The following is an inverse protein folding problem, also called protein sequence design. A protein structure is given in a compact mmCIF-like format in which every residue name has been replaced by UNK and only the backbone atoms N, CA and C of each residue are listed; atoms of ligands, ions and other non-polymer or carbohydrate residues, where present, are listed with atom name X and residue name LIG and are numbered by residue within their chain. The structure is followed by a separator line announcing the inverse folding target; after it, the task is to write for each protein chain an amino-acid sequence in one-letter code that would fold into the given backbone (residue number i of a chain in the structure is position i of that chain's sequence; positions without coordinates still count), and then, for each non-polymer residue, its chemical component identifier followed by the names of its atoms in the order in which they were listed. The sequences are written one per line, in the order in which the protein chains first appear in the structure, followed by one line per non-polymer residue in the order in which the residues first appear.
data_IF_492879914515
#
_entry.id   IF_492879914515
#
_cell.length_a   1.000
_cell.length_b   1.000
_cell.length_c   1.000
_cell.angle_alpha   90.00
_cell.angle_beta   90.00
_cell.angle_gamma   90.00
#
_symmetry.space_group_name_H-M   'P 1'
#
loop_
_entity.id
_entity.type
_entity.pdbx_description
1 polymer ?
#
# COMPACT_ATOMS: atom_id res chain seq x y z
N UNK A 1 -18.22 4.15 -5.63
CA UNK A 1 -16.65 3.59 -6.14
C UNK A 1 -16.78 3.33 -7.92
N UNK A 2 -17.39 2.18 -8.12
CA UNK A 2 -17.45 1.77 -9.60
C UNK A 2 -17.14 3.46 -10.22
N UNK A 3 -18.16 4.07 -10.44
CA UNK A 3 -18.55 5.46 -11.35
C UNK A 3 -17.12 5.98 -11.47
N UNK A 4 -16.68 6.22 -10.34
CA UNK A 4 -15.45 7.18 -10.39
C UNK A 4 -13.94 6.05 -10.64
N UNK A 5 -14.58 4.68 -10.80
CA UNK A 5 -13.06 3.64 -11.18
C UNK A 5 -13.34 3.99 -12.82
N UNK A 6 -14.47 3.91 -13.08
CA UNK A 6 -14.38 3.53 -14.69
C UNK A 6 -14.29 5.03 -15.55
N UNK A 7 -14.58 6.09 -15.11
CA UNK A 7 -14.11 7.07 -15.26
C UNK A 7 -12.54 7.49 -15.66
N UNK A 8 -11.76 6.95 -14.31
CA UNK A 8 -10.46 6.98 -14.06
C UNK A 8 -9.57 5.93 -15.44
N UNK A 9 -10.39 4.79 -15.60
CA UNK A 9 -10.16 3.99 -16.55
C UNK A 9 -10.34 4.56 -17.84
N UNK A 10 -11.55 5.05 -17.85
CA UNK A 10 -11.62 5.78 -19.22
C UNK A 10 -10.65 6.88 -19.92
N UNK A 11 -10.42 8.10 -19.01
CA UNK A 11 -8.97 8.52 -18.67
C UNK A 11 -7.84 8.25 -19.36
N UNK A 12 -7.36 7.71 -18.43
CA UNK A 12 -5.74 6.41 -18.51
C UNK A 12 -6.45 6.26 -20.45
N UNK A 13 -7.01 5.50 -20.82
CA UNK A 13 -7.44 4.92 -22.13
C UNK A 13 -7.23 5.77 -22.95
N UNK A 14 -8.21 7.22 -22.79
CA UNK A 14 -8.04 8.47 -23.57
C UNK A 14 -6.46 8.70 -23.92
N UNK A 15 -5.61 8.81 -22.92
CA UNK A 15 -4.38 9.41 -23.33
C UNK A 15 -3.22 8.46 -23.95
N UNK A 16 -3.71 7.03 -23.71
CA UNK A 16 -3.18 5.94 -24.19
C UNK A 16 -3.07 5.88 -25.69
N UNK A 17 -2.33 6.80 -26.47
CA UNK A 17 -2.37 6.77 -27.47
C UNK A 17 -1.23 5.62 -28.23
N UNK A 18 -1.31 5.08 -29.26
CA UNK A 18 -0.01 3.98 -29.75
C UNK A 18 0.98 4.09 -30.08
N UNK A 19 1.37 5.86 -30.35
CA UNK A 19 2.31 6.44 -30.88
C UNK A 19 2.79 7.16 -30.41
N UNK A 20 2.61 8.23 -29.26
CA UNK A 20 2.72 9.10 -28.78
C UNK A 20 1.85 9.48 -27.54
N UNK A 21 1.24 8.19 -26.53
CA UNK A 21 0.22 8.36 -25.69
C UNK A 21 1.18 7.67 -24.25
N UNK A 22 0.08 7.47 -23.18
CA UNK A 22 1.12 6.57 -21.86
C UNK A 22 1.62 5.71 -22.45
N UNK A 23 2.96 5.33 -22.32
CA UNK A 23 3.85 3.67 -22.48
C UNK A 23 3.21 2.84 -21.06
N UNK A 24 2.99 1.58 -21.47
CA UNK A 24 2.70 0.42 -21.15
C UNK A 24 2.99 0.57 -19.49
N UNK A 25 4.28 0.79 -19.13
CA UNK A 25 5.11 0.90 -18.02
C UNK A 25 4.22 1.83 -16.90
N UNK A 26 3.79 3.00 -17.38
CA UNK A 26 3.49 3.84 -16.82
C UNK A 26 2.21 3.87 -16.37
N UNK A 27 1.17 3.90 -17.62
CA UNK A 27 0.08 2.64 -16.72
C UNK A 27 -0.07 1.77 -15.77
N UNK A 28 0.59 1.01 -15.94
CA UNK A 28 0.71 -0.05 -15.10
C UNK A 28 1.07 0.86 -13.91
N UNK A 29 2.19 1.79 -13.97
CA UNK A 29 2.30 2.59 -12.36
C UNK A 29 1.06 2.76 -11.92
N UNK A 30 0.39 3.73 -13.10
CA UNK A 30 -0.96 4.63 -12.55
C UNK A 30 -1.82 3.54 -11.67
N UNK A 31 -2.16 2.28 -12.37
CA UNK A 31 -3.07 1.61 -11.87
C UNK A 31 -2.28 0.85 -10.69
N UNK A 32 -1.16 0.81 -10.07
CA UNK A 32 -1.00 0.26 -8.73
C UNK A 32 -0.81 1.33 -7.92
N UNK A 33 -0.70 2.63 -8.34
CA UNK A 33 -0.52 3.78 -7.37
C UNK A 33 -1.89 4.18 -7.17
N UNK A 34 -2.37 4.78 -8.17
CA UNK A 34 -3.91 5.05 -8.30
C UNK A 34 -5.78 4.32 -8.13
N UNK A 35 -5.52 3.60 -8.92
CA UNK A 35 -6.78 2.84 -9.13
C UNK A 35 -6.65 1.66 -7.86
N UNK A 36 -5.53 1.01 -8.14
CA UNK A 36 -5.41 -0.17 -6.49
C UNK A 36 -5.89 0.62 -5.57
N UNK A 37 -5.10 1.63 -5.30
CA UNK A 37 -5.59 2.59 -3.61
C UNK A 37 -6.79 2.99 -3.49
N UNK A 38 -7.24 3.16 -4.38
CA UNK A 38 -8.89 3.96 -4.68
C UNK A 38 -9.60 2.75 -4.32
N UNK A 39 -9.19 1.21 -4.79
CA UNK A 39 -10.21 0.62 -4.56
C UNK A 39 -9.90 -0.23 -3.11
N UNK A 40 -8.80 -0.35 -2.83
CA UNK A 40 -8.21 -0.96 -1.60
C UNK A 40 -8.83 0.29 -0.18
N UNK A 41 -9.19 1.25 -0.79
CA UNK A 41 -9.39 2.26 0.51
C UNK A 41 -10.76 1.74 1.48
N UNK A 42 -10.61 1.49 2.22
CA UNK A 42 -11.73 1.26 3.28
C UNK A 42 -11.90 -0.22 3.32
N UNK A 43 -10.92 -1.47 2.60
CA UNK A 43 -11.22 -2.23 2.29
C UNK A 43 -11.53 -3.05 3.73
N UNK A 44 -10.85 -2.80 4.84
CA UNK A 44 -10.62 -3.50 6.13
C UNK A 44 -13.09 -3.04 6.52
N UNK A 45 -13.27 -2.31 5.66
CA UNK A 45 -15.12 -2.16 5.88
C UNK A 45 -16.00 -3.40 5.08
N UNK A 46 -15.33 -3.78 4.01
CA UNK A 46 -16.19 -4.37 3.51
C UNK A 46 -15.97 -5.81 2.69
N UNK A 47 -14.08 -5.82 2.50
CA UNK A 47 -13.56 -6.80 2.34
C UNK A 47 -13.21 -7.90 3.55
N UNK A 48 -14.07 -7.83 4.38
CA UNK A 48 -13.41 -9.23 5.68
C UNK A 48 -14.80 -9.90 5.99
N UNK A 49 -15.35 -10.67 6.11
CA UNK A 49 -15.03 -11.72 4.68
C UNK A 49 -15.35 -10.79 3.80
N UNK A 50 -14.52 -11.87 2.66
CA UNK A 50 -15.25 -11.43 1.05
C UNK A 50 -16.29 -12.54 0.42
N UNK A 51 -17.01 -11.69 -0.12
CA UNK A 51 -18.27 -12.20 -0.77
C UNK A 51 -17.71 -12.84 -2.33
N UNK A 52 -18.08 -13.86 -2.57
CA UNK A 52 -18.16 -14.56 -3.92
C UNK A 52 -18.49 -13.45 -5.37
N UNK A 53 -19.58 -12.65 -4.62
CA UNK A 53 -20.11 -11.77 -5.56
C UNK A 53 -18.89 -10.66 -5.67
N UNK A 54 -19.02 -10.22 -4.76
CA UNK A 54 -17.65 -8.86 -4.57
C UNK A 54 -16.20 -9.34 -5.59
N UNK A 55 -15.73 -10.34 -4.96
CA UNK A 55 -14.38 -11.20 -6.17
C UNK A 55 -14.61 -11.10 -7.39
N UNK A 56 -15.91 -11.83 -7.79
CA UNK A 56 -16.25 -11.66 -9.67
C UNK A 56 -16.23 -10.40 -9.46
N UNK A 57 -16.84 -9.35 -9.25
CA UNK A 57 -16.91 -7.71 -9.26
C UNK A 57 -15.14 -7.49 -9.52
N UNK A 58 -14.36 -7.59 -8.23
CA UNK A 58 -12.91 -7.16 -8.24
C UNK A 58 -12.16 -7.40 -9.48
N UNK A 59 -12.82 -8.64 -9.50
CA UNK A 59 -11.84 -9.47 -10.90
C UNK A 59 -12.57 -8.81 -12.35
N UNK A 60 -14.04 -8.60 -12.57
CA UNK A 60 -13.90 -7.56 -14.08
C UNK A 60 -13.54 -6.01 -14.07
N UNK A 61 -13.33 -5.58 -12.77
CA UNK A 61 -12.58 -4.07 -12.45
C UNK A 61 -11.19 -4.30 -13.14
N UNK A 62 -10.68 -5.31 -12.41
CA UNK A 62 -9.18 -5.63 -12.48
C UNK A 62 -8.85 -5.99 -14.29
N UNK A 63 -9.49 -6.73 -14.65
CA UNK A 63 -9.65 -6.93 -15.74
C UNK A 63 -9.63 -6.21 -17.24
N UNK A 64 -10.17 -4.87 -16.73
CA UNK A 64 -10.42 -3.49 -17.92
C UNK A 64 -8.96 -3.06 -17.62
N UNK A 65 -8.44 -2.84 -16.69
CA UNK A 65 -7.08 -2.19 -16.64
C UNK A 65 -6.04 -3.20 -17.16
N UNK A 66 -5.91 -4.52 -16.82
CA UNK A 66 -5.11 -5.28 -17.42
C UNK A 66 -4.75 -5.43 -18.96
N UNK A 67 -5.90 -5.32 -19.16
CA UNK A 67 -6.32 -5.67 -20.98
C UNK A 67 -5.38 -3.82 -21.52
N UNK A 68 -5.76 -3.07 -20.36
CA UNK A 68 -5.64 -1.54 -21.04
C UNK A 68 -3.89 -1.50 -20.84
N UNK A 69 -3.66 -1.96 -20.56
CA UNK A 69 -2.09 -2.00 -20.00
C UNK A 69 -1.20 -2.87 -21.39
N UNK A 70 -1.11 -4.01 -20.95
CA UNK A 70 -0.96 -5.24 -21.85
C UNK A 70 -1.39 -5.46 -23.50
N UNK A 71 -2.57 -4.56 -23.88
CA UNK A 71 -2.54 -4.68 -25.37
C UNK A 71 -3.35 -5.89 -25.73
N UNK A 72 -3.10 -7.00 -25.10
CA UNK A 72 -3.65 -8.62 -25.42
C UNK A 72 -4.85 -8.68 -25.88
N UNK A 73 -5.71 -9.62 -26.50
CA UNK A 73 -7.07 -9.66 -26.82
C UNK A 73 -7.82 -9.29 -25.67
N UNK A 74 -9.12 -9.62 -26.26
CA UNK A 74 -10.42 -9.36 -25.37
C UNK A 74 -10.71 -10.73 -24.63
N UNK A 75 -9.96 -11.90 -24.76
CA UNK A 75 -10.54 -13.40 -24.99
C UNK A 75 -9.35 -13.77 -24.01
N UNK A 76 -7.92 -13.09 -23.88
CA UNK A 76 -7.24 -13.72 -23.19
C UNK A 76 -7.38 -14.24 -21.60
N UNK A 77 -7.46 -15.53 -20.92
CA UNK A 77 -7.91 -15.05 -19.05
C UNK A 77 -7.68 -13.89 -18.66
N UNK A 78 -7.85 -13.99 -17.55
CA UNK A 78 -7.54 -13.33 -16.49
C UNK A 78 -6.55 -13.06 -15.87
N UNK A 79 -7.09 -14.72 -15.35
CA UNK A 79 -5.35 -15.54 -14.30
C UNK A 79 -4.74 -15.29 -15.78
N UNK A 80 -3.99 -15.38 -16.92
CA UNK A 80 -2.48 -15.56 -17.27
C UNK A 80 -2.41 -13.89 -17.62
N UNK A 81 -3.60 -12.71 -17.75
CA UNK A 81 -2.44 -11.88 -17.98
C UNK A 81 -2.07 -11.01 -16.36
N UNK A 82 -2.62 -11.85 -15.30
CA UNK A 82 -2.02 -11.42 -13.98
C UNK A 82 -0.53 -12.04 -13.78
N UNK A 83 -0.67 -13.34 -13.99
CA UNK A 83 0.28 -14.07 -14.16
C UNK A 83 1.69 -13.23 -14.88
N UNK A 84 1.36 -13.46 -16.43
CA UNK A 84 2.34 -12.37 -17.35
C UNK A 84 2.87 -11.27 -16.67
N UNK A 85 1.60 -10.06 -15.98
CA UNK A 85 1.96 -9.01 -15.54
C UNK A 85 2.72 -8.91 -14.22
N UNK A 86 3.08 -10.40 -13.80
CA UNK A 86 2.91 -10.65 -11.76
C UNK A 86 2.01 -9.50 -10.97
N UNK A 87 0.99 -9.17 -11.48
CA UNK A 87 0.35 -8.73 -10.17
C UNK A 87 -1.10 -9.48 -9.52
N UNK A 88 -1.00 -9.27 -8.61
CA UNK A 88 -1.94 -10.08 -7.63
C UNK A 88 -3.36 -9.66 -7.67
N UNK A 89 -4.63 -11.28 -7.41
CA UNK A 89 -5.81 -10.73 -7.93
C UNK A 89 -6.37 -9.77 -6.91
N UNK A 90 -7.13 -8.63 -7.44
CA UNK A 90 -7.35 -7.72 -6.86
C UNK A 90 -8.32 -8.13 -4.92
N UNK A 91 -9.01 -9.31 -5.20
CA UNK A 91 -9.94 -9.94 -4.14
C UNK A 91 -9.11 -10.39 -3.18
N UNK A 92 -7.75 -10.75 -3.48
CA UNK A 92 -7.15 -11.52 -2.59
C UNK A 92 -6.10 -10.64 -1.93
N UNK A 93 -5.45 -9.30 -2.47
CA UNK A 93 -5.36 -8.13 -2.03
C UNK A 93 -6.12 -7.38 -1.44
N UNK A 94 -7.66 -7.19 -1.46
CA UNK A 94 -8.73 -6.67 -0.46
C UNK A 94 -8.78 -7.40 0.86
N UNK A 95 -8.86 -8.28 0.32
CA UNK A 95 -8.90 -9.62 1.63
C UNK A 95 -7.23 -9.25 2.72
N UNK A 96 -6.14 -9.35 2.46
CA UNK A 96 -5.03 -8.73 2.86
C UNK A 96 -4.82 -7.39 3.79
N UNK A 97 -5.44 -6.45 3.19
CA UNK A 97 -5.46 -4.78 3.85
C UNK A 97 -6.50 -5.23 4.50
N UNK A 98 -7.71 -5.42 4.47
CA UNK A 98 -8.68 -5.92 5.74
C UNK A 98 -8.36 -6.57 6.64
N UNK A 99 -7.34 -7.63 6.59
CA UNK A 99 -6.82 -8.36 7.67
C UNK A 99 -5.53 -7.38 8.33
N UNK A 100 -4.58 -6.84 7.39
CA UNK A 100 -3.67 -6.02 8.01
C UNK A 100 -4.59 -4.26 8.89
N UNK A 101 -5.25 -4.21 8.45
CA UNK A 101 -5.64 -2.60 8.77
C UNK A 101 -6.67 -3.13 10.17
N UNK A 102 -7.30 -4.12 10.31
CA UNK A 102 -8.27 -4.64 11.23
C UNK A 102 -7.02 -5.19 12.66
N UNK A 103 -6.26 -5.82 12.12
CA UNK A 103 -4.96 -6.32 13.25
C UNK A 103 -4.04 -4.75 13.47
N UNK A 104 -3.53 -4.24 12.56
CA UNK A 104 -2.31 -3.63 13.24
C UNK A 104 -2.81 -1.93 13.46
N UNK A 105 -4.52 -1.76 13.15
CA UNK A 105 -4.89 -0.36 13.40
C UNK A 105 -6.33 -0.36 14.20
N UNK A 106 -7.22 -1.67 14.16
CA UNK A 106 -8.26 -1.69 14.69
C UNK A 106 -7.91 -2.45 16.24
N UNK A 107 -6.55 -3.22 16.15
CA UNK A 107 -6.36 -4.03 17.41
C UNK A 107 -7.24 -5.23 17.57
N UNK A 108 -7.48 -5.85 16.14
CA UNK A 108 -9.13 -6.92 16.27
C UNK A 108 -7.67 -8.17 15.42
N UNK A 109 -8.68 -8.81 16.32
CA UNK A 109 -7.76 -10.78 15.62
C UNK A 109 -8.56 -10.62 14.24
N UNK A 110 -7.72 -11.20 13.54
CA UNK A 110 -8.49 -11.83 12.04
C UNK A 110 -7.67 -12.66 11.52
N UNK A 111 -8.87 -14.10 11.01
CA UNK A 111 -8.12 -14.55 10.30
C UNK A 111 -8.50 -14.63 8.71
N UNK A 112 -6.91 -15.49 8.00
CA UNK A 112 -6.85 -15.36 6.54
C UNK A 112 -5.69 -16.38 6.30
N UNK A 113 -6.60 -17.39 5.61
CA UNK A 113 -5.64 -18.36 4.67
C UNK A 113 -5.39 -19.65 5.75
N UNK A 114 -6.60 -19.71 6.40
CA UNK A 114 -6.38 -20.25 8.06
C UNK A 114 -5.23 -20.32 8.94
N UNK A 115 -4.26 -18.92 8.56
CA UNK A 115 -3.65 -18.40 9.62
C UNK A 115 -4.44 -17.39 10.66
N UNK A 116 -4.52 -16.80 11.85
CA UNK A 116 -4.39 -16.45 12.65
C UNK A 116 -4.22 -15.12 13.25
N UNK A 117 -3.88 -13.66 12.79
CA UNK A 117 -3.27 -12.43 13.12
C UNK A 117 -4.09 -12.16 14.53
N UNK A 118 -3.62 -12.12 15.68
CA UNK A 118 -3.50 -11.23 16.78
C UNK A 118 -2.80 -10.64 16.89
N UNK A 119 -3.67 -9.10 17.53
CA UNK A 119 -2.55 -7.69 17.57
C UNK A 119 -1.34 -7.76 18.89
N UNK A 120 -1.94 -9.14 19.72
CA UNK A 120 -0.65 -9.00 20.75
C UNK A 120 0.70 -9.64 19.98
N UNK A 121 0.91 -10.44 19.19
CA UNK A 121 1.71 -10.71 18.22
C UNK A 121 3.04 -10.01 17.62
N UNK A 122 2.69 -8.85 17.90
CA UNK A 122 3.12 -7.15 16.46
C UNK A 122 3.11 -6.42 17.37
N UNK A 123 4.66 -5.91 17.72
CA UNK A 123 4.91 -4.63 18.10
C UNK A 123 4.15 -3.17 17.57
N UNK A 124 2.90 -2.24 19.03
CA UNK A 124 2.59 -1.26 18.25
C UNK A 124 3.54 -0.86 17.78
N UNK A 125 3.65 0.11 16.75
CA UNK A 125 4.57 0.94 15.68
C UNK A 125 4.45 2.17 16.80
N UNK A 126 5.50 2.65 17.02
CA UNK A 126 6.01 3.86 18.22
C UNK A 126 5.56 4.59 17.18
N UNK A 127 4.14 5.31 17.14
CA UNK A 127 3.88 6.72 16.66
C UNK A 127 5.13 7.56 17.26
N UNK A 128 5.95 8.34 16.60
CA UNK A 128 6.98 9.40 17.13
C UNK A 128 5.88 10.50 17.71
N UNK A 129 5.17 10.72 17.88
CA UNK A 129 3.65 11.28 17.46
C UNK A 129 3.49 10.89 19.52
N UNK A 130 3.30 9.63 20.02
CA UNK A 130 2.96 9.64 21.25
C UNK A 130 4.24 9.54 22.10
N UNK A 131 5.05 10.49 21.98
CA UNK A 131 6.43 10.90 22.53
C UNK A 131 6.38 12.15 22.54
N UNK A 132 5.74 13.01 23.11
CA UNK A 132 5.54 14.50 23.63
C UNK A 132 7.28 15.02 23.73
N UNK A 133 7.99 15.95 22.76
CA UNK A 133 9.33 16.01 22.87
C UNK A 133 9.89 16.91 24.79
N UNK A 134 8.73 16.95 25.48
CA UNK A 134 9.10 17.28 26.92
C UNK A 134 8.94 16.32 27.39
N UNK A 135 8.63 15.24 27.29
CA UNK A 135 8.70 14.22 27.94
C UNK A 135 10.32 13.38 27.54
N UNK A 136 10.73 13.82 27.18
CA UNK A 136 12.53 13.47 26.69
C UNK A 136 13.40 13.88 27.74
N UNK A 137 13.63 13.27 28.76
CA UNK A 137 14.44 14.04 29.88
C UNK A 137 15.92 14.15 29.49
N UNK A 138 16.00 15.56 28.59
CA UNK A 138 17.00 15.69 28.17
C UNK A 138 18.70 15.90 29.36
N UNK A 139 17.58 16.70 30.08
CA UNK A 139 18.27 17.00 31.30
C UNK A 139 19.71 16.18 32.12
N UNK A 140 19.17 14.96 31.49
CA UNK A 140 20.12 13.75 32.38
C UNK A 140 21.43 13.36 31.50
N UNK A 141 21.30 13.60 29.73
CA UNK A 141 22.06 13.45 29.07
C UNK A 141 23.19 14.17 28.74
N UNK A 142 22.64 15.56 28.81
CA UNK A 142 23.56 16.94 28.69
C UNK A 142 24.33 17.10 30.09
N UNK A 143 25.54 16.41 30.03
CA UNK A 143 25.85 17.22 31.36
C UNK A 143 26.62 18.71 31.12
N UNK A 144 25.87 19.40 31.85
CA UNK A 144 26.55 21.20 32.20
C UNK A 144 27.56 21.29 33.12
N UNK A 145 28.79 19.99 32.81
CA UNK A 145 30.06 20.30 33.37
C UNK A 145 30.54 21.51 32.50
N UNK A 146 31.09 22.79 32.31
CA UNK A 146 31.71 23.77 31.65
C UNK A 146 32.75 23.34 32.08
N UNK A 147 33.14 22.78 30.84
CA UNK A 147 34.71 22.08 31.09
C UNK A 147 35.07 23.21 29.93
N UNK A 148 35.56 23.87 29.97
CA UNK A 148 36.41 25.16 29.19
C UNK A 148 37.22 24.46 28.22
N UNK A 149 37.04 23.55 28.08
CA UNK A 149 37.67 22.68 26.42
C UNK A 149 37.82 23.41 25.58
N UNK A 150 38.78 24.38 25.64
CA UNK A 150 39.26 25.27 23.89
C UNK A 150 39.35 24.06 22.85
N UNK A 151 38.40 23.72 22.42
CA UNK A 151 38.22 22.59 21.06
C UNK A 151 37.21 22.66 20.17
N UNK A 152 37.15 22.39 19.11
CA UNK A 152 36.51 23.15 18.11
C UNK A 152 35.32 22.26 18.04
N UNK A 153 33.75 22.59 17.76
CA UNK A 153 32.64 21.88 17.50
C UNK A 153 32.95 20.45 16.80
N UNK A 154 33.14 19.09 17.00
CA UNK A 154 32.79 18.59 15.98
C UNK A 154 31.37 17.94 15.51
N UNK A 155 30.70 17.92 14.88
CA UNK A 155 29.23 17.44 14.29
C UNK A 155 29.92 15.89 13.74
N UNK A 156 29.85 15.24 14.78
CA UNK A 156 29.54 13.78 14.56
C UNK A 156 28.28 13.53 13.48
N UNK A 157 28.52 13.64 12.29
CA UNK A 157 27.15 12.19 10.97
C UNK A 157 27.75 11.35 11.28
N UNK A 158 26.52 10.44 12.06
CA UNK A 158 26.96 9.18 12.16
C UNK A 158 26.48 8.46 10.59
N UNK A 159 27.59 8.14 9.72
CA UNK A 159 27.35 6.80 9.01
C UNK A 159 27.37 5.50 9.07
N UNK A 160 26.45 4.91 8.88
CA UNK A 160 26.42 3.58 9.08
C UNK A 160 26.95 2.62 8.30
N UNK A 161 27.74 2.09 8.50
CA UNK A 161 28.07 0.75 7.53
C UNK A 161 27.85 -0.82 8.00
N UNK A 162 27.16 -1.23 6.76
CA UNK A 162 26.81 -2.48 6.63
C UNK A 162 27.57 -3.58 7.58
#
# INVERSE_FOLDING_TARGET
MKTKLTHLHQKITRIAGTNWGLNKNLRRRLYKTVAERMILHGAAAWAYPLSARQSRLLNSIQRKFLLNFTGEYSTTPTATLQVIEGIIPLHIKAEQEAVYVRTARLSKTANYNNINFNPNNYEDGTTSTKLHPAIFQLEDRISLKSNSFQYPVSIFTRMVPR
#
